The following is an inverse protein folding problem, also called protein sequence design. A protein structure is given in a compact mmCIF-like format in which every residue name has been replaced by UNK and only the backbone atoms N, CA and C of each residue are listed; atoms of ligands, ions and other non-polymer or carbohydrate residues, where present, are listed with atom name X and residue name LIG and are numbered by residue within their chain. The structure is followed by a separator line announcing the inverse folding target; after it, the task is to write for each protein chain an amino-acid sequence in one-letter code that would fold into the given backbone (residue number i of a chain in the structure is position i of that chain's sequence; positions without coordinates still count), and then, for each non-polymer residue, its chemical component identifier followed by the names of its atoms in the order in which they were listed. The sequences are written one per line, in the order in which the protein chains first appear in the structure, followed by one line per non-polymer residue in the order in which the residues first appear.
data_IF_495799974109
#
_entry.id   IF_495799974109
#
_cell.length_a   1.000
_cell.length_b   1.000
_cell.length_c   1.000
_cell.angle_alpha   90.00
_cell.angle_beta   90.00
_cell.angle_gamma   90.00
#
_symmetry.space_group_name_H-M   'P 1'
#
loop_
_entity.id
_entity.type
_entity.pdbx_description
1 polymer ?
#
# COMPACT_ATOMS: atom_id res chain seq x y z
N UNK A 1 51.15 11.75 -49.24
CA UNK A 1 51.04 10.88 -48.00
C UNK A 1 50.01 11.78 -47.39
N UNK A 2 49.19 11.27 -46.53
CA UNK A 2 47.81 11.06 -46.26
C UNK A 2 47.06 11.44 -47.34
N UNK A 3 45.76 11.04 -47.44
CA UNK A 3 44.39 10.33 -46.10
C UNK A 3 43.37 9.52 -47.38
N UNK A 4 42.59 8.91 -46.33
CA UNK A 4 41.51 8.97 -46.50
C UNK A 4 40.77 7.20 -47.77
N UNK A 5 40.66 6.27 -46.85
CA UNK A 5 39.40 5.58 -47.67
C UNK A 5 39.24 4.36 -46.46
N UNK A 6 38.77 4.58 -45.03
CA UNK A 6 38.85 3.54 -43.77
C UNK A 6 37.33 3.90 -43.49
N UNK A 7 35.85 3.91 -44.08
CA UNK A 7 34.84 4.02 -43.51
C UNK A 7 33.98 2.73 -44.31
N UNK A 8 34.62 1.11 -44.54
CA UNK A 8 33.73 0.43 -45.22
C UNK A 8 33.99 -0.80 -44.69
N UNK A 9 34.66 -1.54 -43.18
CA UNK A 9 34.47 -2.94 -42.96
C UNK A 9 33.87 -3.24 -41.12
N UNK A 10 32.97 -3.13 -41.20
CA UNK A 10 31.96 -4.59 -41.51
C UNK A 10 31.31 -4.63 -40.47
N UNK A 11 29.34 -4.11 -41.18
CA UNK A 11 28.15 -4.84 -40.22
C UNK A 11 28.22 -6.28 -40.83
N UNK A 12 28.87 -7.41 -40.28
CA UNK A 12 28.16 -8.53 -41.23
C UNK A 12 27.24 -8.92 -40.33
N UNK A 13 26.34 -8.87 -41.50
CA UNK A 13 24.91 -10.00 -40.99
C UNK A 13 25.14 -11.10 -41.36
N UNK A 14 25.32 -11.99 -41.18
CA UNK A 14 25.70 -13.39 -41.09
C UNK A 14 24.24 -14.01 -40.90
N UNK A 15 23.74 -14.32 -41.68
CA UNK A 15 22.48 -15.20 -40.83
C UNK A 15 21.96 -16.44 -40.17
N UNK A 16 23.09 -17.11 -39.76
CA UNK A 16 23.47 -18.62 -39.61
C UNK A 16 23.92 -18.51 -38.07
N UNK A 17 23.21 -17.49 -37.02
CA UNK A 17 24.04 -17.47 -35.85
C UNK A 17 22.92 -17.72 -35.17
N UNK A 18 22.51 -18.66 -34.10
CA UNK A 18 21.32 -18.81 -33.10
C UNK A 18 20.81 -17.66 -32.35
N UNK A 19 20.09 -17.08 -32.46
CA UNK A 19 19.49 -15.92 -31.45
C UNK A 19 20.20 -16.34 -29.78
N UNK A 20 20.22 -17.14 -29.22
CA UNK A 20 20.36 -17.97 -28.30
C UNK A 20 22.24 -17.40 -28.24
N UNK A 21 23.03 -17.19 -29.46
CA UNK A 21 24.56 -16.61 -28.80
C UNK A 21 24.75 -15.10 -29.02
N UNK A 22 23.41 -14.44 -29.54
CA UNK A 22 23.81 -13.09 -29.75
C UNK A 22 23.15 -12.14 -28.34
N UNK A 23 22.93 -13.08 -27.38
CA UNK A 23 22.74 -12.45 -26.13
C UNK A 23 23.76 -12.40 -24.77
N UNK A 24 24.96 -12.66 -25.45
CA UNK A 24 25.95 -12.52 -24.30
C UNK A 24 27.10 -11.59 -24.50
N UNK A 25 27.26 -10.79 -23.26
CA UNK A 25 29.05 -9.78 -23.72
C UNK A 25 28.61 -7.96 -23.99
N UNK A 26 27.60 -7.65 -23.87
CA UNK A 26 28.38 -6.12 -23.44
C UNK A 26 28.10 -5.22 -21.80
N UNK A 27 29.03 -5.15 -21.31
CA UNK A 27 28.94 -4.26 -20.03
C UNK A 27 29.55 -3.22 -21.43
N UNK A 28 28.71 -1.98 -21.08
CA UNK A 28 29.19 -0.96 -21.17
C UNK A 28 27.71 -0.14 -20.16
N UNK A 29 28.89 0.07 -18.97
CA UNK A 29 27.76 1.20 -17.68
C UNK A 29 27.62 2.38 -18.33
N UNK A 30 26.25 2.34 -17.54
CA UNK A 30 26.81 4.48 -17.00
C UNK A 30 25.52 5.56 -17.87
N UNK A 31 24.58 4.84 -17.28
CA UNK A 31 22.86 6.30 -17.39
C UNK A 31 21.69 6.07 -16.96
N UNK A 32 21.92 6.15 -15.42
CA UNK A 32 21.46 6.86 -14.12
C UNK A 32 19.78 6.01 -14.25
N UNK A 33 19.36 5.62 -12.89
CA UNK A 33 19.21 5.96 -11.90
C UNK A 33 18.05 5.70 -11.03
N UNK A 34 17.36 4.57 -11.83
CA UNK A 34 15.56 4.42 -11.09
C UNK A 34 16.24 3.06 -10.76
N UNK A 35 16.32 2.16 -11.27
CA UNK A 35 16.04 0.95 -10.75
C UNK A 35 17.09 0.38 -9.09
N UNK A 36 18.62 0.92 -9.04
CA UNK A 36 19.18 1.07 -7.60
C UNK A 36 18.38 1.27 -6.63
N UNK A 37 17.58 3.15 -7.06
CA UNK A 37 16.98 3.52 -5.09
C UNK A 37 16.07 2.72 -5.23
N UNK A 38 15.00 1.88 -6.16
CA UNK A 38 13.98 1.13 -5.73
C UNK A 38 15.07 -0.39 -4.55
N UNK A 39 15.56 -0.71 -5.19
CA UNK A 39 16.30 -2.03 -4.28
C UNK A 39 16.86 -1.45 -3.76
N UNK A 40 17.67 -0.39 -3.19
CA UNK A 40 18.30 -0.03 -1.84
C UNK A 40 16.87 0.54 -1.17
N UNK A 41 15.81 1.39 -1.30
CA UNK A 41 14.87 1.34 -0.57
C UNK A 41 14.34 0.02 -0.11
N UNK A 42 13.85 -0.96 -1.04
CA UNK A 42 13.53 -2.05 -0.72
C UNK A 42 14.20 -3.16 0.20
N UNK A 43 15.77 -2.94 0.33
CA UNK A 43 16.60 -3.37 1.19
C UNK A 43 16.50 -2.79 2.58
N UNK A 44 16.18 -0.90 2.86
CA UNK A 44 16.73 -0.16 3.75
C UNK A 44 15.38 -0.47 4.61
N UNK A 45 14.51 -0.44 4.07
CA UNK A 45 12.39 -1.01 4.55
C UNK A 45 12.52 -2.07 4.80
N UNK A 46 13.25 -2.59 5.72
CA UNK A 46 13.07 -4.61 5.64
C UNK A 46 12.01 -4.57 5.82
N UNK A 47 11.39 -5.86 5.01
CA UNK A 47 10.78 -6.83 5.24
C UNK A 47 9.04 -6.97 5.53
N UNK A 48 8.69 -5.70 6.21
CA UNK A 48 7.95 -5.19 6.40
C UNK A 48 6.58 -4.32 5.83
N UNK A 49 6.57 -3.77 4.84
CA UNK A 49 6.02 -2.94 4.12
C UNK A 49 5.76 -3.47 3.05
N UNK A 50 4.22 -3.98 2.67
CA UNK A 50 3.82 -4.84 1.65
C UNK A 50 3.24 -3.66 0.77
N UNK A 51 4.06 -2.94 -0.34
CA UNK A 51 3.76 -2.40 -1.42
C UNK A 51 2.48 -3.14 -2.31
N UNK A 52 1.63 -2.34 -2.32
CA UNK A 52 0.08 -2.67 -3.64
C UNK A 52 0.98 -3.53 -4.82
N UNK A 53 1.53 -2.74 -5.70
CA UNK A 53 2.15 -3.58 -6.53
C UNK A 53 2.46 -5.09 -6.23
N UNK A 54 3.60 -5.47 -5.01
CA UNK A 54 3.95 -7.00 -4.74
C UNK A 54 2.44 -7.69 -4.13
N UNK A 55 1.65 -6.63 -3.65
CA UNK A 55 0.41 -7.99 -3.45
C UNK A 55 -0.72 -8.31 -4.77
N UNK A 56 -0.41 -7.41 -5.76
CA UNK A 56 -1.12 -7.66 -7.10
C UNK A 56 -0.52 -8.77 -7.99
N UNK A 57 0.67 -9.30 -7.65
CA UNK A 57 1.59 -9.89 -8.58
C UNK A 57 1.44 -11.21 -9.08
N UNK A 58 0.55 -11.87 -7.42
CA UNK A 58 0.12 -13.12 -7.75
C UNK A 58 -0.87 -13.42 -8.30
N UNK A 59 -1.68 -12.55 -8.86
CA UNK A 59 -2.77 -13.30 -10.02
C UNK A 59 -3.19 -11.78 -11.45
N UNK A 60 -2.11 -12.23 -12.37
CA UNK A 60 -2.45 -12.14 -14.02
C UNK A 60 -1.66 -11.90 -14.99
N UNK A 61 -1.70 -12.78 -15.60
CA UNK A 61 -1.25 -13.04 -17.20
C UNK A 61 -1.73 -11.17 -17.83
N UNK A 62 -0.54 -10.24 -18.19
CA UNK A 62 -0.47 -9.29 -19.17
C UNK A 62 -1.50 -8.43 -19.41
N UNK A 63 -2.13 -7.75 -19.67
CA UNK A 63 -3.17 -7.04 -20.08
C UNK A 63 -2.67 -5.80 -19.99
N UNK A 64 -2.26 -5.27 -21.09
CA UNK A 64 -2.31 -3.64 -21.11
C UNK A 64 -3.72 -2.79 -20.42
N UNK A 65 -3.42 -1.63 -19.30
CA UNK A 65 -4.49 -1.00 -19.59
C UNK A 65 -3.52 0.63 -18.96
N UNK A 66 -3.72 0.99 -20.02
CA UNK A 66 -3.16 2.97 -19.94
C UNK A 66 -2.54 3.20 -18.75
N UNK A 67 -1.50 3.84 -18.53
CA UNK A 67 -1.07 4.73 -17.64
C UNK A 67 -2.31 6.03 -18.08
N UNK A 68 -2.90 6.18 -16.51
CA UNK A 68 -3.26 7.79 -16.27
C UNK A 68 -2.36 8.18 -14.70
N UNK A 69 -1.56 7.78 -14.89
CA UNK A 69 -0.42 8.54 -13.82
C UNK A 69 -0.55 10.23 -13.96
N UNK A 70 -1.73 11.04 -13.67
CA UNK A 70 -1.30 12.13 -13.00
C UNK A 70 0.12 12.36 -12.23
N UNK A 71 0.51 13.07 -13.15
CA UNK A 71 1.78 13.95 -12.54
C UNK A 71 1.19 15.15 -11.08
N UNK A 72 1.06 14.10 -9.80
CA UNK A 72 0.48 15.35 -9.11
C UNK A 72 1.47 15.57 -7.84
N UNK A 73 2.24 16.99 -8.52
CA UNK A 73 2.89 17.52 -7.50
C UNK A 73 3.64 16.96 -6.40
N UNK A 74 5.20 17.03 -6.09
CA UNK A 74 5.79 16.82 -5.58
C UNK A 74 5.96 17.97 -4.34
N UNK A 75 4.90 18.93 -4.11
CA UNK A 75 5.51 20.32 -3.43
C UNK A 75 4.28 20.33 -2.27
N UNK A 76 3.98 19.46 -1.70
CA UNK A 76 3.06 19.47 -0.36
C UNK A 76 3.66 19.14 0.91
N UNK A 77 4.50 18.21 0.95
CA UNK A 77 5.54 18.17 2.90
C UNK A 77 5.88 19.30 3.34
N UNK A 78 5.27 19.90 4.01
CA UNK A 78 5.79 20.88 4.50
C UNK A 78 7.39 20.44 5.38
N UNK A 79 8.01 20.91 4.91
CA UNK A 79 9.51 20.36 5.41
C UNK A 79 9.65 20.45 6.62
N UNK A 80 8.71 20.61 7.56
CA UNK A 80 8.43 19.88 9.14
C UNK A 80 7.62 19.01 9.76
N UNK A 81 7.48 18.11 8.83
CA UNK A 81 6.69 17.30 9.30
C UNK A 81 7.27 16.42 10.68
N UNK A 82 8.86 16.53 11.09
CA UNK A 82 9.44 16.00 12.64
C UNK A 82 8.44 16.32 13.70
N UNK A 83 7.86 17.47 13.62
CA UNK A 83 7.30 17.79 15.00
C UNK A 83 6.02 17.65 15.20
N UNK A 84 5.01 16.60 14.29
CA UNK A 84 3.91 15.67 14.48
C UNK A 84 4.03 14.78 15.46
N UNK A 85 3.04 14.89 16.68
CA UNK A 85 2.77 13.54 17.24
C UNK A 85 2.73 12.26 16.61
N UNK A 86 2.39 12.38 15.39
CA UNK A 86 1.75 11.63 14.40
C UNK A 86 2.14 11.61 12.93
N UNK A 87 2.28 10.30 11.88
CA UNK A 87 2.71 10.02 10.81
C UNK A 87 1.81 10.92 10.02
N UNK A 88 1.77 11.82 9.32
CA UNK A 88 0.53 12.75 8.51
C UNK A 88 0.34 12.12 7.31
N UNK A 89 0.85 10.84 6.90
CA UNK A 89 1.06 10.22 5.51
C UNK A 89 0.33 8.82 5.62
N UNK A 90 -0.26 8.50 6.95
CA UNK A 90 -0.32 7.30 7.25
C UNK A 90 -1.31 7.11 8.60
N UNK A 91 -2.62 6.13 7.99
CA UNK A 91 -3.85 6.13 9.33
C UNK A 91 -3.54 4.28 9.95
N UNK A 92 -4.01 4.29 10.90
CA UNK A 92 -3.96 2.80 11.70
C UNK A 92 -5.11 2.28 11.62
N UNK A 93 -5.53 1.34 11.17
CA UNK A 93 -6.78 0.74 11.67
C UNK A 93 -6.56 -0.86 12.42
N UNK A 94 -7.60 -0.60 13.61
CA UNK A 94 -7.59 -1.55 14.32
C UNK A 94 -9.00 -2.55 14.73
N UNK A 95 -9.05 -3.45 14.86
CA UNK A 95 -10.38 -4.49 15.12
C UNK A 95 -10.54 -5.81 14.61
N UNK A 96 -11.21 -6.96 15.21
CA UNK A 96 -11.74 -7.79 14.93
C UNK A 96 -11.29 -8.20 13.76
N UNK A 97 -11.95 -7.49 12.87
CA UNK A 97 -12.31 -8.13 10.98
C UNK A 97 -11.04 -7.94 10.70
N UNK A 98 -10.33 -7.02 10.94
CA UNK A 98 -8.30 -7.32 10.42
C UNK A 98 -7.95 -8.43 10.64
N UNK A 99 -7.81 -9.10 11.52
CA UNK A 99 -7.59 -10.61 11.50
C UNK A 99 -7.37 -11.77 10.88
N UNK A 100 -8.83 -11.85 10.13
CA UNK A 100 -9.30 -12.20 8.97
C UNK A 100 -9.34 -11.73 7.66
N UNK A 101 -8.55 -10.97 7.43
CA UNK A 101 -8.23 -10.33 6.29
C UNK A 101 -6.15 -10.75 6.16
N UNK A 102 -6.38 -11.24 4.84
CA UNK A 102 -5.12 -11.20 4.21
C UNK A 102 -4.68 -9.69 3.59
N UNK A 103 -3.56 -9.27 3.70
CA UNK A 103 -3.11 -8.04 2.78
C UNK A 103 -3.71 -7.87 1.88
N UNK A 104 -3.86 -8.38 0.48
CA UNK A 104 -4.31 -8.06 -0.61
C UNK A 104 -6.17 -7.77 -0.47
N UNK A 105 -6.79 -8.37 0.47
CA UNK A 105 -8.02 -7.79 1.26
C UNK A 105 -8.30 -6.45 1.90
N UNK A 106 -7.04 -6.82 2.67
CA UNK A 106 -6.99 -4.64 3.50
C UNK A 106 -6.74 -3.74 2.71
N UNK A 107 -6.14 -4.07 1.34
CA UNK A 107 -6.06 -3.15 -0.07
C UNK A 107 -7.15 -2.60 -0.49
N UNK A 108 -8.01 -4.19 -0.59
CA UNK A 108 -9.32 -3.66 -1.14
C UNK A 108 -10.15 -3.55 -0.69
N UNK A 109 -10.22 -3.70 0.68
CA UNK A 109 -11.07 -2.94 1.68
C UNK A 109 -10.77 -1.10 1.74
N UNK A 110 -10.03 -0.76 1.62
CA UNK A 110 -9.52 0.90 1.15
C UNK A 110 -9.80 1.48 0.02
N UNK A 111 -9.75 0.33 -1.17
CA UNK A 111 -9.84 0.88 -2.19
C UNK A 111 -11.36 0.61 -2.33
N UNK A 112 -12.34 0.05 -1.68
CA UNK A 112 -13.72 -0.02 -1.85
C UNK A 112 -14.18 1.35 -1.49
N UNK A 113 -13.75 2.09 -0.31
CA UNK A 113 -14.22 2.91 0.07
C UNK A 113 -13.41 4.24 -0.34
N UNK A 114 -12.71 4.06 -2.04
CA UNK A 114 -11.75 5.14 -2.48
C UNK A 114 -10.34 5.48 -1.85
N UNK A 115 -9.66 4.85 -0.85
CA UNK A 115 -8.71 5.11 -0.49
C UNK A 115 -7.80 4.18 -1.48
N UNK A 116 -6.54 4.67 -1.49
CA UNK A 116 -5.78 4.01 -2.32
C UNK A 116 -4.42 4.52 -1.60
N UNK A 117 -3.96 3.23 -0.44
CA UNK A 117 -2.51 3.12 -0.06
C UNK A 117 -1.89 2.41 -1.05
N UNK A 118 -0.87 3.09 -0.51
CA UNK A 118 1.09 2.57 -1.31
C UNK A 118 1.24 1.33 -0.73
N UNK A 119 1.20 1.09 0.60
CA UNK A 119 1.67 0.19 1.26
C UNK A 119 0.76 -0.08 2.76
N UNK A 120 1.12 -1.29 3.21
CA UNK A 120 0.38 -1.68 4.35
C UNK A 120 1.73 -2.18 5.67
N UNK A 121 1.12 -1.73 6.45
CA UNK A 121 2.26 -2.49 7.91
C UNK A 121 1.80 -3.30 8.81
N UNK A 122 1.89 -4.14 9.14
CA UNK A 122 1.36 -4.99 10.02
C UNK A 122 1.86 -4.57 11.38
N UNK A 123 1.08 -4.03 12.84
CA UNK A 123 1.46 -4.04 14.13
C UNK A 123 1.02 -5.21 14.46
N UNK A 124 0.21 -6.15 14.76
CA UNK A 124 -0.36 -6.87 15.21
C UNK A 124 -1.59 -7.77 14.53
N UNK A 125 -2.05 -9.21 14.97
CA UNK A 125 -3.22 -9.74 14.16
C UNK A 125 -4.51 -8.76 14.08
N UNK A 126 -4.22 -7.39 14.66
CA UNK A 126 -5.82 -6.80 14.99
C UNK A 126 -5.48 -5.65 14.05
N UNK A 127 -4.31 -5.01 13.72
CA UNK A 127 -4.01 -3.84 13.87
C UNK A 127 -2.57 -3.73 12.60
N UNK A 128 -3.07 -2.93 11.38
CA UNK A 128 -2.27 -2.77 10.69
C UNK A 128 -2.15 -0.72 10.22
N UNK A 129 -1.58 -0.65 9.76
CA UNK A 129 -1.18 0.78 9.21
C UNK A 129 -1.00 0.69 7.84
N UNK A 130 -2.02 1.99 6.98
CA UNK A 130 -2.29 1.78 5.60
C UNK A 130 -1.21 3.09 5.29
N UNK A 131 -0.30 3.18 4.52
CA UNK A 131 0.34 4.09 3.93
C UNK A 131 0.17 4.93 2.58
N UNK A 132 0.37 6.20 2.66
CA UNK A 132 -0.60 6.92 1.28
C UNK A 132 0.73 7.59 0.96
N UNK A 133 0.74 7.61 -0.85
CA UNK A 133 2.19 8.81 -1.25
C UNK A 133 2.28 10.33 -0.49
N UNK A 134 0.93 10.83 -0.21
CA UNK A 134 1.12 12.29 0.64
C UNK A 134 0.39 12.50 1.68
N UNK A 135 0.32 14.02 2.39
CA UNK A 135 -0.29 14.04 3.61
C UNK A 135 -2.03 14.07 2.89
N UNK A 136 -2.09 14.69 1.78
CA UNK A 136 -3.33 14.85 1.32
C UNK A 136 -3.86 13.74 0.93
N UNK A 137 -3.23 12.83 0.15
CA UNK A 137 -4.11 11.02 0.37
C UNK A 137 -4.23 10.49 1.29
N UNK A 138 -3.85 10.82 2.32
CA UNK A 138 -3.92 10.24 3.89
C UNK A 138 -5.32 10.95 4.44
N UNK A 139 -5.49 12.56 4.43
CA UNK A 139 -6.63 13.09 4.83
C UNK A 139 -7.76 12.55 3.92
N UNK A 140 -7.79 12.65 2.51
CA UNK A 140 -8.69 12.10 1.90
C UNK A 140 -9.17 10.53 2.18
N UNK A 141 -8.39 9.85 2.53
CA UNK A 141 -8.62 8.39 2.83
C UNK A 141 -9.27 8.49 4.17
N UNK A 142 -8.79 9.58 4.95
CA UNK A 142 -9.15 9.59 6.30
C UNK A 142 -10.98 9.79 6.44
N UNK A 143 -11.44 10.83 5.38
CA UNK A 143 -12.52 10.95 5.13
C UNK A 143 -13.42 10.11 4.89
N UNK A 144 -13.27 9.30 3.63
CA UNK A 144 -13.47 8.26 2.78
C UNK A 144 -13.46 7.10 3.56
N UNK A 145 -12.31 6.38 5.03
CA UNK A 145 -12.96 5.45 5.83
C UNK A 145 -13.63 5.46 6.54
N UNK A 146 -13.90 6.94 7.33
CA UNK A 146 -14.76 6.99 8.30
C UNK A 146 -16.24 6.57 8.31
N UNK A 147 -16.45 5.97 9.02
CA UNK A 147 -18.23 5.84 9.03
C UNK A 147 -18.59 7.30 9.52
N UNK A 148 -20.13 7.85 9.07
CA UNK A 148 -20.36 9.20 9.11
C UNK A 148 -21.52 8.55 10.84
N UNK A 149 -20.83 9.17 11.76
CA UNK A 149 -22.14 8.76 12.78
C UNK A 149 -23.51 8.87 12.66
N UNK A 150 -24.14 8.06 13.05
CA UNK A 150 -25.78 8.26 12.94
C UNK A 150 -27.04 8.98 13.57
N UNK A 151 -27.27 10.03 12.56
CA UNK A 151 -27.88 10.75 12.52
C UNK A 151 -26.75 12.08 12.42
N UNK A 152 -25.32 12.57 12.13
CA UNK A 152 -24.79 12.97 12.37
C UNK A 152 -24.91 14.19 10.81
N UNK A 153 -25.04 15.13 10.53
CA UNK A 153 -24.98 15.90 9.33
C UNK A 153 -23.08 16.02 8.94
N UNK A 154 -23.26 15.81 7.79
CA UNK A 154 -21.33 15.76 7.36
C UNK A 154 -20.77 16.38 8.06
N UNK A 155 -21.08 17.93 7.82
CA UNK A 155 -20.44 19.20 9.04
C UNK A 155 -20.71 19.09 10.42
N UNK A 156 -21.15 18.59 10.72
CA UNK A 156 -21.34 18.32 12.52
C UNK A 156 -20.56 16.89 13.10
N UNK A 157 -19.56 16.35 11.92
CA UNK A 157 -18.78 15.31 12.63
C UNK A 157 -18.02 15.56 13.05
N UNK A 158 -17.00 16.37 12.95
CA UNK A 158 -15.84 16.68 12.91
C UNK A 158 -15.77 17.68 14.12
N UNK A 159 -15.07 16.22 15.43
CA UNK A 159 -14.46 17.23 16.42
C UNK A 159 -15.67 17.05 17.40
N UNK A 160 -15.88 16.24 18.16
CA UNK A 160 -15.90 16.44 20.02
C UNK A 160 -15.05 17.34 20.20
N UNK A 161 -14.74 18.38 20.97
CA UNK A 161 -13.87 18.86 21.41
C UNK A 161 -13.00 18.33 22.62
N UNK A 162 -12.03 17.73 22.29
CA UNK A 162 -11.33 16.85 23.32
C UNK A 162 -9.33 17.07 23.07
N UNK A 163 -8.87 16.48 23.96
CA UNK A 163 -7.27 17.42 23.79
C UNK A 163 -6.67 16.43 22.58
N UNK A 164 -5.89 16.54 21.44
CA UNK A 164 -5.08 15.65 20.46
C UNK A 164 -6.56 15.19 19.70
N UNK A 165 -7.67 15.69 18.99
CA UNK A 165 -8.73 14.73 18.22
C UNK A 165 -7.65 13.77 17.21
N UNK A 166 -6.42 14.17 16.53
CA UNK A 166 -5.76 13.09 15.64
C UNK A 166 -4.98 11.93 16.28
N UNK A 167 -5.18 11.84 17.92
CA UNK A 167 -4.93 10.80 17.96
C UNK A 167 -6.07 9.62 18.80
N UNK A 168 -7.36 10.04 18.57
CA UNK A 168 -8.57 9.63 19.51
C UNK A 168 -9.20 8.48 17.82
N UNK A 169 -9.13 7.17 18.61
CA UNK A 169 -9.77 6.17 17.68
C UNK A 169 -11.22 6.61 17.57
N UNK A 170 -11.95 6.74 15.94
CA UNK A 170 -13.09 7.10 15.23
C UNK A 170 -13.39 5.59 15.16
N UNK A 171 -15.08 5.23 14.72
CA UNK A 171 -15.57 4.49 13.72
C UNK A 171 -14.99 4.29 12.33
N UNK A 172 -14.48 3.41 11.66
CA UNK A 172 -14.17 3.35 10.24
C UNK A 172 -15.36 2.89 9.60
N UNK A 173 -15.97 2.55 8.53
CA UNK A 173 -16.58 1.69 7.88
C UNK A 173 -16.35 -0.04 8.31
N UNK A 174 -17.50 -0.64 8.08
CA UNK A 174 -17.66 -2.26 8.45
C UNK A 174 -17.23 -2.59 7.22
N UNK A 175 -16.10 -3.73 7.52
CA UNK A 175 -16.15 -4.91 6.36
C UNK A 175 -16.66 -5.07 5.12
N UNK A 176 -17.17 -4.74 3.97
CA UNK A 176 -18.24 -5.27 3.25
C UNK A 176 -18.14 -6.33 2.35
N UNK A 177 -19.78 -7.59 2.64
CA UNK A 177 -19.42 -8.91 2.93
C UNK A 177 -19.12 -9.43 1.77
N UNK A 178 -18.82 -8.32 0.79
CA UNK A 178 -18.14 -9.42 -0.86
C UNK A 178 -16.68 -9.54 -0.53
N UNK A 179 -15.90 -8.54 0.35
CA UNK A 179 -14.74 -8.71 1.29
C UNK A 179 -14.57 -9.70 1.94
N UNK A 180 -15.90 -10.50 2.64
CA UNK A 180 -15.32 -11.84 3.21
C UNK A 180 -14.63 -12.80 2.87
N UNK A 181 -14.23 -13.49 3.39
CA UNK A 181 -13.82 -15.07 3.56
C UNK A 181 -14.72 -16.10 2.85
N UNK A 182 -14.97 -16.88 1.52
CA UNK A 182 -15.59 -17.51 0.79
C UNK A 182 -16.12 -17.95 2.05
N UNK A 183 -15.36 -18.91 2.54
CA UNK A 183 -16.23 -19.96 4.18
C UNK A 183 -17.32 -19.05 4.80
N UNK A 184 -17.03 -17.84 5.54
CA UNK A 184 -17.62 -17.14 5.92
C UNK A 184 -18.59 -16.25 5.27
N UNK A 185 -18.40 -16.16 4.15
CA UNK A 185 -19.89 -15.64 2.84
C UNK A 185 -21.06 -17.41 2.97
N UNK A 186 -20.49 -18.19 3.23
CA UNK A 186 -21.33 -19.10 2.98
C UNK A 186 -22.27 -19.29 4.15
N UNK A 187 -20.75 -19.41 5.36
CA UNK A 187 -21.21 -19.29 7.03
C UNK A 187 -22.67 -18.28 6.96
N UNK A 188 -22.38 -17.12 6.81
CA UNK A 188 -23.61 -16.05 6.78
C UNK A 188 -24.75 -16.13 5.98
N UNK A 189 -24.53 -16.28 4.90
CA UNK A 189 -26.04 -16.82 4.19
C UNK A 189 -26.41 -18.58 4.87
N UNK A 190 -25.64 -19.61 5.25
CA UNK A 190 -26.45 -20.21 5.90
C UNK A 190 -27.15 -19.94 7.42
N UNK A 191 -26.49 -18.76 8.11
CA UNK A 191 -27.16 -18.45 9.30
C UNK A 191 -26.56 -18.52 10.13
N UNK A 192 -25.28 -18.82 10.32
CA UNK A 192 -24.02 -19.43 11.25
C UNK A 192 -23.13 -18.34 11.71
N UNK A 193 -22.97 -18.72 13.57
CA UNK A 193 -21.98 -17.49 14.02
C UNK A 193 -20.63 -17.57 13.92
N UNK A 194 -20.19 -18.06 12.74
CA UNK A 194 -18.88 -17.58 12.95
C UNK A 194 -18.36 -16.69 12.17
N UNK A 195 -18.76 -15.85 11.60
CA UNK A 195 -19.04 -14.62 11.23
C UNK A 195 -19.08 -13.33 12.00
N UNK A 196 -19.11 -13.88 13.22
CA UNK A 196 -19.45 -12.43 14.06
C UNK A 196 -18.41 -11.51 14.19
N UNK A 197 -17.07 -12.19 14.41
CA UNK A 197 -15.97 -10.73 14.50
C UNK A 197 -15.86 -10.33 12.67
N UNK A 198 -16.10 -10.85 11.79
CA UNK A 198 -16.23 -10.05 10.69
C UNK A 198 -17.14 -8.64 10.70
N UNK A 199 -18.66 -8.69 11.43
CA UNK A 199 -19.66 -7.78 12.08
C UNK A 199 -19.36 -6.82 12.95
N UNK A 200 -17.74 -6.88 13.80
CA UNK A 200 -17.61 -5.43 14.85
C UNK A 200 -17.26 -4.46 14.22
N UNK A 201 -17.25 -3.70 14.58
CA UNK A 201 -16.63 -2.41 14.28
C UNK A 201 -14.50 -2.20 13.69
N UNK A 202 -14.71 -1.76 13.31
CA UNK A 202 -13.21 -1.08 12.70
C UNK A 202 -13.24 0.18 13.22
N UNK A 203 -12.11 0.31 14.18
CA UNK A 203 -11.35 1.75 14.31
C UNK A 203 -10.70 2.20 13.28
N UNK A 204 -10.37 3.35 13.41
CA UNK A 204 -8.88 4.07 12.89
C UNK A 204 -8.92 5.57 13.77
N UNK A 205 -7.26 5.47 13.12
CA UNK A 205 -6.72 7.07 13.91
C UNK A 205 -5.72 6.99 12.97
N UNK A 206 -4.89 8.41 13.59
CA UNK A 206 -3.48 8.77 13.07
C UNK A 206 -2.63 7.63 13.56
N UNK A 207 -1.77 7.30 12.43
CA UNK A 207 -0.99 6.40 13.26
C UNK A 207 0.34 7.00 13.45
N UNK A 208 0.89 6.84 14.75
CA UNK A 208 1.92 6.94 16.00
C UNK A 208 3.19 6.96 15.20
N UNK A 209 4.57 7.77 15.10
CA UNK A 209 5.65 6.95 14.79
C UNK A 209 6.12 5.52 15.95
N UNK A 210 5.38 5.65 17.08
CA UNK A 210 5.44 4.42 18.03
C UNK A 210 4.80 2.85 17.23
N UNK A 211 3.74 3.62 16.62
CA UNK A 211 2.92 2.08 16.10
C UNK A 211 3.60 1.40 14.88
N UNK A 212 4.34 0.69 15.99
CA UNK A 212 5.66 -0.78 14.80
C UNK A 212 5.20 -1.70 15.67
N UNK A 213 5.33 -3.08 14.99
CA UNK A 213 5.39 -4.31 15.46
C UNK A 213 6.67 -4.51 16.12
N UNK A 214 5.86 -4.86 17.98
CA UNK A 214 6.40 -5.04 19.39
C UNK A 214 7.80 -6.45 18.91
N UNK A 215 9.09 -6.07 19.46
CA UNK A 215 9.99 -6.66 19.02
C UNK A 215 9.88 -8.32 19.68
N UNK A 216 8.73 -8.52 20.08
CA UNK A 216 8.49 -10.04 21.01
C UNK A 216 7.51 -9.95 20.21
N UNK A 217 6.64 -9.82 18.96
CA UNK A 217 5.41 -10.27 18.47
C UNK A 217 5.07 -11.45 18.17
N UNK A 218 6.37 -12.30 17.90
CA UNK A 218 6.20 -13.56 17.42
C UNK A 218 5.63 -14.38 18.66
N UNK A 219 6.12 -14.01 19.84
CA UNK A 219 5.38 -15.07 21.09
C UNK A 219 3.86 -15.07 21.37
N UNK A 220 3.36 -13.58 20.79
CA UNK A 220 1.90 -13.15 20.86
C UNK A 220 0.89 -13.10 19.92
N UNK A 221 1.49 -13.27 18.75
CA UNK A 221 0.89 -13.85 17.63
C UNK A 221 -0.08 -15.09 17.98
N UNK A 222 -1.29 -14.35 17.80
CA UNK A 222 -2.63 -15.51 18.11
C UNK A 222 -2.47 -16.74 16.91
N UNK A 223 -2.02 -16.32 15.39
CA UNK A 223 -1.59 -17.16 14.60
C UNK A 223 -0.64 -17.95 14.73
#
# INVERSE_FOLDING_TARGET
MEEDNAYAEALSYAEDVPYEAQLDSTDIGEELGAEETALDLKKRIGKRIYLLEDALTKRRKHTDMEENAGVDEEDDLPRNTADLPYRPNALLLQGPPIAQLPTDRVFAYAVHFDAHPIGLEWVDDQTCILVFNSRKAAVHAWDALRRPAPGAKPEESAGMEMDEPELMFIPAHSLPMALYPIEERINTALGSKKSEDLKQPIQMRWALPSDQKARDAKSKSQF
#
